data_IF_914317007030
#
_entry.id   IF_914317007030
#
_cell.length_a   1.000
_cell.length_b   1.000
_cell.length_c   1.000
_cell.angle_alpha   90.00
_cell.angle_beta   90.00
_cell.angle_gamma   90.00
#
_symmetry.space_group_name_H-M   'P 1'
#
loop_
_entity.id
_entity.type
_entity.pdbx_description
1 polymer ?
#
# COMPACT_ATOMS: atom_id res chain seq x y z
N UNK A 1 0.77 23.64 10.44
CA UNK A 1 1.32 22.59 10.64
C UNK A 1 3.10 22.81 11.05
N UNK A 2 3.52 22.01 11.81
CA UNK A 2 5.28 22.30 12.56
C UNK A 2 5.76 21.04 11.03
N UNK A 3 5.38 20.45 10.73
CA UNK A 3 5.78 19.94 9.06
C UNK A 3 5.77 20.83 8.08
N UNK A 4 4.94 21.59 7.79
CA UNK A 4 4.97 22.73 6.77
C UNK A 4 5.99 24.00 6.93
N UNK A 5 6.23 24.31 8.37
CA UNK A 5 6.73 24.98 8.69
C UNK A 5 8.43 24.45 8.81
N UNK A 6 8.70 23.52 8.10
CA UNK A 6 9.99 22.99 7.96
C UNK A 6 10.83 22.54 9.76
N UNK A 7 9.98 22.53 10.68
CA UNK A 7 10.22 22.00 11.91
C UNK A 7 10.54 20.52 12.03
N UNK A 8 9.92 19.78 11.35
CA UNK A 8 9.76 18.66 11.47
C UNK A 8 10.39 17.67 9.80
N UNK A 9 11.34 16.64 9.71
CA UNK A 9 11.58 15.96 8.69
C UNK A 9 10.36 14.86 8.23
N UNK A 10 9.91 14.39 7.29
CA UNK A 10 8.57 13.70 6.83
C UNK A 10 8.68 12.34 8.08
N UNK A 11 9.82 11.41 7.95
CA UNK A 11 9.83 10.05 9.33
C UNK A 11 9.28 10.93 10.32
N UNK A 12 9.86 12.07 11.10
CA UNK A 12 9.95 12.43 12.20
C UNK A 12 8.22 12.82 12.43
N UNK A 13 7.85 13.52 11.45
CA UNK A 13 6.33 13.47 11.27
C UNK A 13 5.18 12.98 11.36
N UNK A 14 5.40 11.47 10.53
CA UNK A 14 4.57 10.43 10.29
C UNK A 14 4.66 9.48 11.51
N UNK A 15 5.86 9.03 12.41
CA UNK A 15 6.12 8.94 13.75
C UNK A 15 5.17 9.64 14.68
N UNK A 16 4.98 10.99 15.01
CA UNK A 16 4.57 11.65 16.11
C UNK A 16 3.32 11.76 15.62
N UNK A 17 2.66 11.75 13.97
CA UNK A 17 0.73 11.86 13.98
C UNK A 17 0.74 10.20 14.52
N UNK A 18 1.37 9.17 14.12
CA UNK A 18 0.94 7.81 14.68
C UNK A 18 0.96 8.00 15.92
N UNK A 19 1.67 7.88 16.79
CA UNK A 19 1.75 8.36 18.05
C UNK A 19 0.90 9.20 18.78
N UNK A 20 0.68 10.24 18.03
CA UNK A 20 -0.65 11.19 18.89
C UNK A 20 -1.86 10.53 18.26
N UNK A 21 -2.12 9.70 17.23
CA UNK A 21 -3.43 9.25 17.36
C UNK A 21 -3.49 7.87 17.81
N UNK A 22 -2.27 7.08 17.88
CA UNK A 22 -2.55 5.79 19.56
C UNK A 22 -2.68 6.28 20.15
N UNK A 23 -2.01 7.65 21.02
CA UNK A 23 -2.64 8.02 22.34
C UNK A 23 -3.87 8.38 22.48
N UNK A 24 -4.47 9.14 21.40
CA UNK A 24 -5.80 9.62 21.64
C UNK A 24 -6.74 8.26 21.07
N UNK A 25 -6.61 7.55 20.74
CA UNK A 25 -7.33 6.30 20.83
C UNK A 25 -7.93 5.95 21.72
N UNK A 26 -6.86 5.00 22.20
CA UNK A 26 -6.10 4.64 23.20
C UNK A 26 -5.87 4.42 24.55
N UNK A 27 -5.70 5.81 25.00
CA UNK A 27 -5.28 6.17 26.50
C UNK A 27 -4.14 5.85 26.71
N UNK A 28 -4.23 4.97 28.19
CA UNK A 28 -3.12 4.85 28.56
C UNK A 28 -2.59 3.56 28.25
N UNK A 29 -3.48 2.89 27.65
CA UNK A 29 -3.39 1.39 26.94
C UNK A 29 -2.40 1.54 25.53
N UNK A 30 -2.08 2.38 24.83
CA UNK A 30 -1.83 2.51 23.33
C UNK A 30 -1.27 1.88 23.19
N UNK A 31 0.01 1.51 24.08
CA UNK A 31 1.25 0.24 23.95
C UNK A 31 1.56 -0.36 25.31
N UNK A 32 1.91 -1.32 24.52
CA UNK A 32 3.08 -2.54 26.04
C UNK A 32 4.41 -2.53 25.67
N UNK A 33 4.94 -2.80 26.20
CA UNK A 33 6.24 -3.47 26.66
C UNK A 33 6.33 -4.52 25.98
N UNK A 34 7.50 -4.65 25.20
CA UNK A 34 8.14 -5.87 24.59
C UNK A 34 9.08 -6.86 25.73
N UNK A 35 9.43 -6.29 26.45
CA UNK A 35 10.52 -6.69 27.82
C UNK A 35 10.30 -6.00 29.13
N UNK A 36 10.18 -6.94 29.97
CA UNK A 36 9.61 -6.78 31.44
C UNK A 36 10.82 -5.64 31.83
N UNK A 37 12.28 -5.15 31.26
CA UNK A 37 13.28 -4.53 32.09
C UNK A 37 12.74 -2.85 31.32
N UNK A 38 11.88 -3.07 30.40
CA UNK A 38 11.24 -1.17 29.64
C UNK A 38 10.25 -0.76 30.47
N UNK A 39 10.46 0.59 30.42
CA UNK A 39 9.69 1.69 31.60
C UNK A 39 8.09 1.23 31.14
N UNK A 40 7.21 1.58 31.96
CA UNK A 40 6.34 1.09 31.04
C UNK A 40 5.41 2.73 30.54
N UNK A 41 4.95 2.07 29.12
CA UNK A 41 4.68 3.27 28.78
C UNK A 41 3.82 4.28 29.32
N UNK A 42 4.02 5.66 28.75
CA UNK A 42 2.96 6.82 30.13
C UNK A 42 2.80 7.69 29.00
N UNK A 43 1.36 8.19 28.70
CA UNK A 43 0.79 8.86 26.90
C UNK A 43 1.10 10.28 27.46
N UNK A 44 1.28 10.54 29.15
CA UNK A 44 1.26 12.12 29.04
C UNK A 44 2.75 12.37 29.26
N UNK A 45 3.82 11.42 29.55
CA UNK A 45 4.85 11.71 29.39
C UNK A 45 5.44 11.70 28.12
N UNK A 46 5.16 10.92 27.27
CA UNK A 46 5.25 10.57 26.02
C UNK A 46 5.03 11.94 25.30
N UNK A 47 3.63 12.50 25.35
CA UNK A 47 3.15 14.03 24.72
C UNK A 47 4.21 14.71 24.97
N UNK A 48 4.44 15.44 26.64
CA UNK A 48 5.49 16.04 26.93
C UNK A 48 6.78 16.00 26.34
N UNK A 49 7.63 14.60 26.04
CA UNK A 49 8.59 14.10 25.06
C UNK A 49 8.58 15.29 23.74
N UNK A 50 7.43 14.41 23.02
CA UNK A 50 7.07 14.86 21.58
C UNK A 50 7.16 16.30 21.60
N UNK A 51 6.73 17.45 22.85
CA UNK A 51 6.51 18.82 22.87
C UNK A 51 7.76 19.34 22.76
N UNK A 52 8.80 18.83 23.84
CA UNK A 52 9.93 18.95 23.84
C UNK A 52 10.93 18.84 23.08
N UNK A 53 11.24 17.73 22.64
CA UNK A 53 12.28 17.57 21.91
C UNK A 53 12.18 17.95 20.41
N UNK A 54 13.73 18.06 20.09
CA UNK A 54 13.84 18.52 18.81
C UNK A 54 14.97 17.78 18.29
N UNK A 55 15.17 17.72 16.70
CA UNK A 55 16.05 17.21 15.89
C UNK A 55 16.30 15.61 16.10
N UNK A 56 17.78 15.68 16.40
CA UNK A 56 17.77 13.91 16.19
C UNK A 56 18.13 13.77 17.91
N UNK A 57 17.45 14.21 18.77
CA UNK A 57 16.95 14.16 19.98
C UNK A 57 15.48 13.28 20.20
N UNK A 58 14.86 13.97 19.30
CA UNK A 58 13.65 13.59 19.28
C UNK A 58 13.40 12.49 18.29
N UNK A 59 14.44 12.35 17.05
CA UNK A 59 14.41 11.07 16.56
C UNK A 59 14.40 9.70 17.04
N UNK A 60 15.94 9.80 17.78
CA UNK A 60 16.63 8.95 18.80
C UNK A 60 15.38 8.30 19.77
N UNK A 61 14.15 9.39 20.44
CA UNK A 61 13.48 8.66 21.07
C UNK A 61 12.43 8.13 20.51
N UNK A 62 11.86 8.49 19.28
CA UNK A 62 10.83 8.02 18.75
C UNK A 62 11.41 6.57 18.15
N UNK A 63 12.44 6.51 17.36
CA UNK A 63 12.97 4.93 17.33
C UNK A 63 13.27 3.89 18.40
N UNK A 64 13.68 4.65 19.39
CA UNK A 64 13.76 3.82 20.51
C UNK A 64 12.25 3.14 21.07
N UNK A 65 11.57 3.85 21.10
CA UNK A 65 9.75 3.67 21.40
C UNK A 65 9.20 2.68 20.72
N UNK A 66 9.54 2.81 18.81
CA UNK A 66 8.84 2.14 17.96
C UNK A 66 9.68 0.67 18.22
N UNK A 67 10.80 0.72 18.76
CA UNK A 67 11.61 -1.00 19.17
C UNK A 67 11.44 -1.21 19.97
N UNK A 68 11.06 -0.48 21.26
CA UNK A 68 10.59 -1.11 23.06
C UNK A 68 9.25 -1.80 22.86
N UNK A 69 8.65 -1.10 22.17
CA UNK A 69 7.05 -1.53 22.24
C UNK A 69 6.04 -1.68 21.35
N UNK A 70 4.92 -2.23 21.52
CA UNK A 70 3.89 -3.17 20.97
C UNK A 70 2.55 -1.97 20.77
N UNK A 71 2.31 -1.67 19.81
CA UNK A 71 1.28 -1.05 20.07
C UNK A 71 -0.22 -1.30 19.94
N UNK A 72 -0.91 -0.94 20.26
CA UNK A 72 -2.37 -1.58 20.64
C UNK A 72 -3.14 -1.76 19.40
N UNK A 73 -3.75 -2.78 18.98
CA UNK A 73 -4.69 -2.39 17.29
C UNK A 73 -3.67 -2.55 16.12
N UNK A 74 -1.88 -2.55 16.06
CA UNK A 74 -1.40 -2.31 15.06
C UNK A 74 -0.46 -3.47 14.77
N UNK A 75 -1.03 -4.32 13.65
CA UNK A 75 -0.02 -5.06 12.82
C UNK A 75 1.36 -4.49 13.13
N UNK A 76 2.87 -5.74 13.64
CA UNK A 76 4.02 -5.32 13.67
C UNK A 76 4.66 -4.85 12.30
N UNK A 77 4.10 -4.71 11.12
CA UNK A 77 5.36 -4.40 10.00
C UNK A 77 4.92 -2.73 10.04
N UNK A 78 3.93 -2.36 10.82
CA UNK A 78 3.76 -1.14 10.54
C UNK A 78 5.03 -0.46 11.41
N UNK A 79 5.38 -0.53 12.56
CA UNK A 79 6.48 -0.01 13.57
C UNK A 79 7.73 -0.11 12.85
N UNK A 80 7.99 -1.40 11.82
CA UNK A 80 8.92 -1.94 11.39
C UNK A 80 8.94 -0.79 10.22
N UNK A 81 7.96 0.19 9.24
CA UNK A 81 8.17 0.69 8.30
C UNK A 81 8.78 1.92 8.91
N UNK A 82 7.97 2.96 9.97
CA UNK A 82 8.20 3.46 10.38
C UNK A 82 9.54 3.88 11.04
N UNK A 83 10.00 2.52 11.82
CA UNK A 83 11.45 2.55 12.16
C UNK A 83 12.69 2.79 10.82
N UNK A 84 12.50 1.72 10.62
CA UNK A 84 12.91 1.96 8.95
C UNK A 84 12.99 3.03 7.91
N UNK A 85 11.84 4.26 7.94
CA UNK A 85 11.99 5.62 7.43
C UNK A 85 12.33 6.36 8.51
N UNK A 86 12.29 6.24 9.64
CA UNK A 86 12.97 7.15 10.61
C UNK A 86 14.49 7.02 10.72
N UNK A 87 14.86 6.25 10.33
CA UNK A 87 16.22 5.36 9.31
C UNK A 87 16.95 5.92 7.91
N UNK A 88 15.66 6.64 8.01
CA UNK A 88 16.50 6.70 6.10
C UNK A 88 16.57 5.76 5.17
N UNK A 89 16.68 4.46 5.85
CA UNK A 89 16.51 3.23 4.96
C UNK A 89 15.52 3.16 3.93
N UNK A 90 14.58 3.66 3.98
CA UNK A 90 13.33 3.44 3.36
C UNK A 90 12.42 4.79 2.50
N UNK A 91 12.71 5.46 1.56
CA UNK A 91 12.39 6.27 1.02
C UNK A 91 11.33 6.73 0.65
N UNK A 92 10.47 6.91 1.99
CA UNK A 92 8.61 7.23 1.40
C UNK A 92 8.42 8.10 0.96
N UNK A 93 7.32 8.55 0.55
CA UNK A 93 7.12 9.50 0.15
C UNK A 93 6.10 10.40 1.04
N UNK A 94 6.06 11.12 2.29
CA UNK A 94 5.11 11.61 3.13
C UNK A 94 3.94 12.66 1.54
N UNK A 95 2.86 12.23 1.90
CA UNK A 95 1.78 13.01 0.95
C UNK A 95 0.48 13.58 2.04
N UNK A 96 0.22 14.39 1.79
CA UNK A 96 -1.00 15.51 2.17
C UNK A 96 -2.16 15.51 1.33
N UNK A 97 -2.42 14.22 0.70
CA UNK A 97 -3.25 14.46 -0.61
C UNK A 97 -3.30 12.25 -0.89
N UNK A 98 -4.25 12.02 -1.11
CA UNK A 98 -4.19 10.69 -1.91
C UNK A 98 -3.48 10.73 -3.37
N UNK A 99 -2.65 10.16 -3.54
CA UNK A 99 -2.34 10.47 -5.07
C UNK A 99 -3.64 9.44 -5.99
N UNK A 100 -3.72 9.52 -7.22
CA UNK A 100 -4.19 9.16 -8.13
C UNK A 100 -3.26 7.85 -8.67
N UNK A 101 -4.20 6.49 -8.58
CA UNK A 101 -3.93 4.98 -8.88
C UNK A 101 -2.89 5.68 -10.40
N UNK A 102 -2.82 6.33 -11.10
CA UNK A 102 -1.32 6.50 -12.27
C UNK A 102 -0.52 6.97 -11.75
N UNK A 103 -0.98 7.70 -10.26
CA UNK A 103 0.87 8.26 -10.07
C UNK A 103 1.36 7.69 -9.09
N UNK A 104 0.81 6.25 -8.28
CA UNK A 104 1.16 5.30 -7.41
C UNK A 104 1.70 4.41 -8.38
N UNK A 105 0.98 3.96 -9.38
CA UNK A 105 1.87 2.85 -10.50
C UNK A 105 2.97 3.30 -11.07
N UNK A 106 3.45 4.88 -11.18
CA UNK A 106 4.42 5.62 -11.55
C UNK A 106 5.68 5.30 -10.49
N UNK A 107 5.02 5.93 -9.05
CA UNK A 107 6.33 5.37 -8.23
C UNK A 107 6.30 4.60 -7.96
N UNK A 108 5.27 3.37 -7.92
CA UNK A 108 5.63 2.03 -7.71
C UNK A 108 6.95 1.47 -8.79
N UNK A 109 6.55 1.78 -10.37
CA UNK A 109 8.09 1.70 -11.29
C UNK A 109 9.16 1.79 -11.33
N UNK A 110 9.12 3.26 -10.50
CA UNK A 110 10.93 3.77 -9.84
C UNK A 110 10.85 3.67 -8.38
N UNK A 111 10.34 2.32 -7.53
CA UNK A 111 10.69 1.95 -6.28
C UNK A 111 10.25 3.10 -5.63
N UNK A 112 9.42 3.96 -5.18
CA UNK A 112 8.95 4.75 -4.45
C UNK A 112 7.63 4.27 -3.53
N UNK A 113 7.33 4.44 -2.79
CA UNK A 113 5.87 4.50 -1.91
C UNK A 113 5.56 5.85 -1.46
N UNK A 114 4.07 5.95 -1.41
CA UNK A 114 4.11 7.38 -0.79
C UNK A 114 3.52 6.62 0.98
N UNK A 115 2.97 7.90 1.37
CA UNK A 115 2.31 7.44 3.02
C UNK A 115 1.52 8.66 2.89
N UNK A 116 0.21 8.54 2.84
CA UNK A 116 -0.56 9.45 3.36
C UNK A 116 -1.03 9.71 4.36
N UNK A 117 -1.19 11.20 5.03
CA UNK A 117 -1.13 11.64 6.15
C UNK A 117 -2.55 13.02 5.71
N UNK A 118 -3.30 13.07 6.72
CA UNK A 118 -4.38 14.04 6.11
C UNK A 118 -4.48 14.02 7.73
N UNK A 119 -4.93 15.91 8.19
CA UNK A 119 -4.51 16.32 9.09
C UNK A 119 -5.69 17.29 9.49
N UNK A 120 -6.49 17.45 8.62
CA UNK A 120 -7.66 18.74 8.52
C UNK A 120 -8.69 18.16 9.51
N UNK A 121 -9.14 19.02 10.40
CA UNK A 121 -10.32 18.80 10.90
C UNK A 121 -11.41 19.31 9.87
N UNK A 122 -12.39 18.87 9.82
CA UNK A 122 -13.25 17.32 10.07
C UNK A 122 -12.55 16.04 9.14
N UNK A 123 -12.01 16.67 8.46
CA UNK A 123 -11.45 15.82 6.94
C UNK A 123 -10.84 14.48 7.73
N UNK A 124 -10.09 14.35 8.96
CA UNK A 124 -9.03 13.17 9.39
C UNK A 124 -9.93 12.47 10.31
N UNK A 125 -11.27 12.97 10.53
CA UNK A 125 -12.21 11.80 10.77
C UNK A 125 -12.99 11.36 10.07
N UNK A 126 -13.35 11.41 9.16
CA UNK A 126 -14.04 11.29 7.99
C UNK A 126 -13.52 9.56 6.86
N UNK A 127 -14.49 8.91 6.17
CA UNK A 127 -13.82 7.82 5.53
C UNK A 127 -12.62 8.46 4.35
N UNK A 128 -11.94 7.49 4.22
CA UNK A 128 -10.79 7.60 3.01
C UNK A 128 -10.37 6.52 2.37
N UNK A 129 -11.27 6.45 0.80
CA UNK A 129 -11.71 5.11 0.13
C UNK A 129 -12.65 4.41 0.94
N UNK A 130 -11.53 3.18 1.14
CA UNK A 130 -12.92 2.06 2.10
C UNK A 130 -12.12 1.94 3.60
N UNK A 131 -11.43 2.56 3.87
CA UNK A 131 -10.93 2.97 5.44
C UNK A 131 -11.51 4.07 6.19
N UNK A 132 -11.88 3.51 7.34
CA UNK A 132 -12.98 4.53 8.25
C UNK A 132 -12.54 5.95 8.51
N UNK A 133 -10.92 6.13 8.72
CA UNK A 133 -10.52 7.45 9.14
C UNK A 133 -9.32 7.56 8.29
N UNK A 134 -8.76 8.84 8.52
CA UNK A 134 -7.13 8.75 7.91
C UNK A 134 -6.20 8.17 8.92
N UNK A 135 -6.32 8.07 10.00
CA UNK A 135 -5.42 7.48 11.02
C UNK A 135 -5.68 5.71 10.32
N UNK A 136 -6.74 4.79 9.99
CA UNK A 136 -6.26 3.74 9.63
C UNK A 136 -5.87 3.32 7.93
N UNK A 137 -6.29 4.61 7.01
CA UNK A 137 -5.37 5.03 5.90
C UNK A 137 -3.89 5.08 6.37
N UNK A 138 -3.04 5.48 6.84
CA UNK A 138 -2.29 5.92 6.97
C UNK A 138 -0.96 4.66 7.61
N UNK A 139 -2.06 3.90 8.53
CA UNK A 139 -1.22 2.39 8.96
C UNK A 139 -1.07 1.77 7.86
N UNK A 140 -2.53 1.62 6.66
CA UNK A 140 -2.51 0.58 5.11
C UNK A 140 -1.36 1.16 4.62
N UNK A 141 -1.12 2.24 4.50
CA UNK A 141 -0.13 2.81 3.59
C UNK A 141 1.29 2.51 4.10
N UNK A 142 1.16 2.12 5.31
CA UNK A 142 2.72 1.96 6.22
C UNK A 142 2.48 -0.20 5.96
N UNK A 143 1.70 -0.55 6.14
CA UNK A 143 1.84 -2.08 5.80
C UNK A 143 2.20 -2.04 4.51
N UNK A 144 1.55 -1.19 3.21
CA UNK A 144 2.04 -1.56 1.87
C UNK A 144 3.88 -1.39 1.93
N UNK A 145 4.36 -0.02 2.44
CA UNK A 145 5.41 -0.25 2.66
C UNK A 145 6.25 -0.95 2.78
N UNK A 146 6.50 -1.71 4.07
CA UNK A 146 6.34 -2.73 4.85
C UNK A 146 6.57 -3.94 3.52
N UNK A 147 5.22 -4.14 3.20
CA UNK A 147 5.56 -5.68 2.00
C UNK A 147 6.13 -4.99 0.60
N UNK A 148 6.43 -3.85 0.03
CA UNK A 148 7.24 -3.53 -0.81
C UNK A 148 8.98 -3.44 -0.42
N UNK A 149 8.98 -3.24 0.57
CA UNK A 149 10.76 -2.76 0.49
C UNK A 149 11.04 -4.20 1.98
N UNK A 150 10.46 -5.01 2.64
CA UNK A 150 10.59 -5.79 3.11
C UNK A 150 11.88 -6.98 2.72
N UNK A 151 11.87 -7.29 1.17
CA UNK A 151 13.02 -7.92 0.69
C UNK A 151 13.13 -7.29 -0.60
N UNK A 152 14.39 -6.96 -1.15
CA UNK A 152 14.99 -6.16 -1.94
C UNK A 152 14.94 -7.48 -3.38
N UNK A 153 14.62 -8.50 -3.05
CA UNK A 153 14.02 -9.04 -4.27
C UNK A 153 12.14 -9.30 -4.78
N UNK A 154 11.96 -8.77 -3.78
CA UNK A 154 10.75 -8.91 -4.05
C UNK A 154 10.18 -7.39 -4.41
N UNK A 155 10.88 -6.39 -4.19
CA UNK A 155 10.80 -5.41 -4.33
C UNK A 155 11.64 -5.08 -5.97
N UNK A 156 12.25 -5.40 -6.28
CA UNK A 156 13.06 -5.39 -7.60
C UNK A 156 11.74 -6.01 -8.54
N UNK A 157 11.16 -7.31 -8.09
CA UNK A 157 10.35 -7.71 -9.07
C UNK A 157 8.69 -6.85 -8.96
N UNK A 158 8.55 -6.38 -8.36
CA UNK A 158 7.48 -5.56 -8.22
C UNK A 158 7.73 -4.17 -8.73
N UNK A 159 8.98 -3.74 -8.77
CA UNK A 159 9.15 -2.35 -9.53
C UNK A 159 9.21 -2.61 -11.41
N UNK A 160 9.72 -3.72 -11.57
CA UNK A 160 9.98 -4.40 -12.73
C UNK A 160 8.40 -5.07 -13.49
N UNK A 161 7.75 -5.51 -12.82
CA UNK A 161 6.30 -6.38 -13.22
C UNK A 161 5.52 -4.34 -13.75
N UNK A 162 5.63 -3.37 -12.02
CA UNK A 162 4.85 -1.87 -12.56
C UNK A 162 5.69 -1.09 -13.78
N UNK A 163 7.08 -1.22 -13.69
CA UNK A 163 7.95 -0.55 -14.98
C UNK A 163 7.13 -1.22 -16.44
N UNK A 164 6.73 -2.14 -16.54
CA UNK A 164 6.50 -2.76 -17.69
C UNK A 164 4.58 -2.45 -17.92
N UNK A 165 3.72 -2.29 -16.55
CA UNK A 165 2.70 -2.27 -16.79
C UNK A 165 2.30 -0.69 -17.14
N UNK A 166 3.54 0.31 -16.66
CA UNK A 166 3.20 2.10 -16.97
C UNK A 166 3.66 1.80 -18.64
N UNK A 167 4.30 1.30 -19.16
CA UNK A 167 5.35 1.30 -20.31
C UNK A 167 3.93 1.14 -21.37
N UNK A 168 3.30 -0.27 -21.03
CA UNK A 168 2.21 -0.87 -22.00
C UNK A 168 0.85 0.23 -21.78
N UNK A 169 0.55 0.70 -20.57
CA UNK A 169 -0.47 2.22 -19.95
C UNK A 169 0.03 3.27 -21.00
N UNK A 170 1.57 3.60 -21.56
CA UNK A 170 1.72 4.61 -21.89
C UNK A 170 1.28 4.93 -23.53
N UNK A 171 1.43 3.18 -23.92
CA UNK A 171 1.72 2.86 -25.22
C UNK A 171 0.25 2.79 -25.80
N UNK A 172 -1.40 3.12 -24.90
CA UNK A 172 -1.99 2.82 -24.95
C UNK A 172 -2.56 1.14 -24.63
N UNK A 173 -1.93 -0.01 -24.54
CA UNK A 173 -2.42 -1.26 -24.62
C UNK A 173 -4.03 -1.57 -24.31
N UNK A 174 -3.92 -0.66 -22.77
CA UNK A 174 -5.21 -1.15 -22.32
C UNK A 174 -6.06 0.12 -23.05
N UNK A 175 -6.02 0.92 -23.77
CA UNK A 175 -6.97 1.91 -24.16
C UNK A 175 -8.50 1.08 -24.73
N UNK A 176 -8.39 -0.36 -25.34
CA UNK A 176 -9.88 -1.10 -25.58
C UNK A 176 -10.38 -1.00 -24.54
N UNK A 177 -9.73 -1.26 -23.58
CA UNK A 177 -10.73 -1.90 -21.82
C UNK A 177 -10.99 -0.66 -21.36
N UNK A 178 -10.59 0.79 -21.39
CA UNK A 178 -11.18 1.72 -20.79
C UNK A 178 -12.52 2.36 -21.16
N UNK A 179 -13.34 1.50 -22.06
CA UNK A 179 -15.03 2.24 -22.00
C UNK A 179 -15.73 0.92 -20.73
N UNK A 180 -15.11 -0.24 -20.06
CA UNK A 180 -15.82 -0.33 -19.12
C UNK A 180 -15.39 -0.37 -17.40
N UNK A 181 -16.82 0.41 -17.08
CA UNK A 181 -16.29 1.17 -15.46
C UNK A 181 -15.37 0.14 -14.76
N UNK A 182 -15.97 -1.26 -14.54
CA UNK A 182 -15.70 -2.52 -13.92
C UNK A 182 -14.23 -2.74 -13.67
N UNK A 183 -13.97 -2.86 -15.51
CA UNK A 183 -12.24 -2.98 -15.71
C UNK A 183 -11.52 -1.69 -14.80
N UNK A 184 -11.91 -0.61 -15.36
CA UNK A 184 -11.37 0.32 -15.21
C UNK A 184 -11.01 0.44 -13.30
N UNK A 185 -12.20 0.50 -12.48
CA UNK A 185 -12.06 0.49 -11.19
C UNK A 185 -11.05 -0.77 -10.74
N UNK A 186 -11.14 -1.90 -11.14
CA UNK A 186 -9.97 -3.15 -10.94
C UNK A 186 -8.86 -2.79 -11.38
N UNK A 187 -8.81 -1.99 -12.84
CA UNK A 187 -7.32 -1.45 -13.15
C UNK A 187 -6.54 -0.53 -12.19
N UNK A 188 -7.35 0.45 -11.76
CA UNK A 188 -6.98 1.49 -10.50
C UNK A 188 -6.59 0.81 -9.58
N UNK A 189 -7.20 -0.42 -8.84
CA UNK A 189 -7.17 -1.24 -7.71
C UNK A 189 -6.08 -1.90 -7.73
N UNK A 190 -5.32 -2.67 -8.90
CA UNK A 190 -4.16 -3.12 -9.20
C UNK A 190 -3.16 -1.73 -9.12
N UNK A 191 -3.45 -0.99 -9.96
CA UNK A 191 -2.23 -0.01 -9.75
C UNK A 191 -1.79 0.86 -8.41
N UNK A 192 -3.16 0.51 -7.63
CA UNK A 192 -2.96 1.59 -6.34
C UNK A 192 -2.14 0.85 -5.11
N UNK A 193 -2.87 -0.28 -5.24
CA UNK A 193 -2.62 -1.45 -3.88
C UNK A 193 -2.65 -2.37 -3.71
N UNK A 194 -2.30 -2.81 -5.04
CA UNK A 194 -1.51 -4.39 -4.91
C UNK A 194 -0.11 -4.21 -4.87
N UNK A 195 0.52 -4.49 -3.53
CA UNK A 195 1.77 -4.70 -3.01
C UNK A 195 2.47 -6.19 -2.65
N UNK A 196 1.49 -7.11 -3.21
CA UNK A 196 1.81 -8.26 -2.82
C UNK A 196 3.02 -8.95 -4.00
N UNK A 197 3.27 -10.54 -4.48
CA UNK A 197 4.38 -11.05 -5.26
C UNK A 197 3.97 -10.63 -6.35
N UNK A 198 4.45 -10.31 -7.35
CA UNK A 198 4.39 -9.90 -8.88
C UNK A 198 3.73 -10.68 -9.67
N UNK A 199 3.81 -12.18 -9.35
CA UNK A 199 3.12 -12.56 -9.72
C UNK A 199 1.35 -12.61 -9.29
N UNK A 200 1.07 -12.61 -8.80
CA UNK A 200 -0.21 -12.07 -8.07
C UNK A 200 -0.70 -11.30 -9.40
N UNK A 201 0.07 -10.01 -9.10
CA UNK A 201 -0.19 -8.90 -9.96
C UNK A 201 -0.27 -9.47 -11.32
N UNK A 202 0.23 -10.54 -11.88
CA UNK A 202 -0.19 -10.55 -12.94
C UNK A 202 -1.59 -11.24 -13.41
N UNK A 203 -1.78 -12.60 -12.29
CA UNK A 203 -2.51 -13.29 -12.09
C UNK A 203 -4.32 -12.53 -12.33
N UNK A 204 -4.02 -11.66 -11.32
CA UNK A 204 -4.80 -10.54 -11.47
C UNK A 204 -5.43 -9.88 -12.46
N UNK A 205 -4.69 -9.04 -12.96
CA UNK A 205 -4.62 -8.60 -14.67
C UNK A 205 -5.25 -9.30 -15.37
N UNK A 206 -4.85 -10.67 -15.81
CA UNK A 206 -5.55 -11.48 -16.66
C UNK A 206 -6.58 -11.89 -16.06
N UNK A 207 -6.97 -11.81 -14.85
CA UNK A 207 -8.73 -12.34 -14.46
C UNK A 207 -9.63 -10.76 -14.38
N UNK A 208 -9.39 -9.90 -14.57
CA UNK A 208 -9.98 -8.89 -14.96
C UNK A 208 -9.71 -8.58 -16.81
N UNK A 209 -9.01 -8.93 -17.17
CA UNK A 209 -8.82 -8.97 -18.80
C UNK A 209 -10.17 -9.79 -18.76
N UNK A 210 -10.23 -11.18 -18.64
CA UNK A 210 -10.86 -12.56 -18.62
C UNK A 210 -12.84 -12.07 -18.97
N UNK A 211 -12.67 -11.47 -17.63
CA UNK A 211 -13.79 -11.14 -16.63
C UNK A 211 -14.39 -9.96 -17.75
N UNK A 212 -13.45 -8.98 -18.43
CA UNK A 212 -14.42 -7.79 -19.20
C UNK A 212 -14.67 -8.78 -20.74
N UNK A 213 -13.82 -9.55 -20.98
CA UNK A 213 -14.11 -10.03 -22.43
C UNK A 213 -15.18 -10.90 -22.09
N UNK A 214 -15.60 -12.04 -20.66
CA UNK A 214 -16.63 -12.60 -20.76
C UNK A 214 -18.02 -11.74 -20.86
N UNK A 215 -17.81 -10.41 -19.99
CA UNK A 215 -19.02 -9.05 -19.92
C UNK A 215 -19.21 -8.46 -21.17
N UNK A 216 -18.08 -8.47 -22.13
CA UNK A 216 -18.65 -8.32 -23.47
C UNK A 216 -19.30 -9.18 -24.27
N UNK A 217 -19.45 -9.74 -24.08
CA UNK A 217 -19.75 -11.40 -24.71
C UNK A 217 -21.09 -11.96 -24.22
N UNK A 218 -21.57 -11.12 -23.12
CA UNK A 218 -22.35 -11.29 -22.21
C UNK A 218 -22.52 -12.87 -21.62
N UNK A 219 -21.50 -13.57 -21.21
CA UNK A 219 -21.58 -14.40 -20.57
C UNK A 219 -21.01 -14.68 -19.20
N UNK A 220 -21.45 -15.71 -18.82
CA UNK A 220 -21.16 -16.64 -17.12
C UNK A 220 -19.82 -16.11 -16.71
N UNK A 221 -19.54 -15.80 -15.80
CA UNK A 221 -17.91 -16.81 -15.35
C UNK A 221 -17.50 -18.00 -15.51
N UNK A 222 -18.48 -18.77 -15.93
CA UNK A 222 -17.79 -20.16 -16.12
C UNK A 222 -17.67 -20.63 -17.60
N UNK A 223 -18.20 -19.48 -18.31
CA UNK A 223 -18.12 -20.12 -19.97
C UNK A 223 -17.00 -19.80 -20.59
N UNK A 224 -16.24 -20.37 -21.40
CA UNK A 224 -15.64 -20.27 -22.37
C UNK A 224 -15.36 -18.85 -22.80
N UNK A 225 -14.36 -18.17 -22.67
CA UNK A 225 -13.75 -17.25 -23.64
C UNK A 225 -13.83 -17.72 -25.60
N UNK A 226 -14.28 -16.57 -26.05
CA UNK A 226 -14.09 -16.32 -27.70
C UNK A 226 -13.00 -16.88 -27.79
N UNK A 227 -12.32 -17.72 -29.08
CA UNK A 227 -10.86 -17.26 -29.39
C UNK A 227 -10.43 -15.85 -29.69
N UNK A 228 -10.89 -14.81 -30.11
CA UNK A 228 -10.49 -13.61 -30.38
C UNK A 228 -10.20 -12.77 -29.20
N UNK A 229 -10.97 -13.28 -28.43
CA UNK A 229 -11.32 -12.62 -26.55
C UNK A 229 -9.49 -13.21 -26.25
N UNK A 230 -9.40 -14.71 -26.38
CA UNK A 230 -8.37 -15.51 -26.02
C UNK A 230 -6.83 -14.62 -26.29
N UNK A 231 -6.95 -14.68 -27.65
CA UNK A 231 -5.81 -14.15 -28.60
C UNK A 231 -5.53 -12.54 -28.00
N UNK A 232 -6.72 -11.54 -28.05
CA UNK A 232 -6.48 -10.13 -27.31
C UNK A 232 -5.75 -10.16 -25.82
N UNK A 233 -6.45 -11.43 -25.08
CA UNK A 233 -5.71 -11.67 -23.52
C UNK A 233 -3.81 -11.62 -24.32
N UNK A 234 -3.65 -12.27 -24.79
CA UNK A 234 -2.40 -12.99 -25.13
C UNK A 234 -1.64 -11.90 -25.62
N UNK A 235 -1.95 -10.52 -26.10
CA UNK A 235 -1.42 -10.13 -26.97
C UNK A 235 -1.00 -8.97 -25.63
N UNK A 236 -2.10 -8.56 -25.11
CA UNK A 236 -2.19 -7.71 -23.77
C UNK A 236 -0.70 -7.91 -23.15
N UNK A 237 -1.08 -9.92 -22.32
CA UNK A 237 -0.03 -9.93 -21.71
C UNK A 237 1.09 -10.39 -22.15
N UNK A 238 1.53 -10.42 -23.49
CA UNK A 238 2.75 -10.70 -24.86
C UNK A 238 3.34 -9.21 -24.40
N UNK A 239 2.60 -8.07 -24.45
CA UNK A 239 3.23 -6.87 -24.36
C UNK A 239 3.53 -6.22 -23.17
N UNK A 240 3.03 -7.40 -22.52
CA UNK A 240 3.87 -7.32 -20.70
C UNK A 240 4.96 -7.78 -20.79
N UNK A 241 5.57 -8.04 -21.80
CA UNK A 241 6.93 -9.43 -21.35
C UNK A 241 6.70 -11.28 -21.03
N UNK A 242 5.40 -11.30 -20.73
CA UNK A 242 4.87 -12.19 -20.20
C UNK A 242 4.22 -12.98 -21.15
N UNK A 243 5.87 -13.65 -21.89
CA UNK A 243 5.43 -14.78 -23.22
C UNK A 243 5.37 -16.16 -22.17
N UNK A 244 4.07 -16.77 -22.47
CA UNK A 244 4.17 -18.00 -22.48
C UNK A 244 4.65 -19.07 -22.14
N UNK A 245 5.60 -19.61 -20.65
CA UNK A 245 6.35 -19.92 -19.97
C UNK A 245 5.98 -20.08 -18.48
N UNK A 246 4.85 -20.11 -18.04
CA UNK A 246 4.53 -20.38 -16.72
C UNK A 246 3.20 -20.78 -16.90
N UNK A 247 2.68 -22.22 -16.83
CA UNK A 247 1.63 -22.69 -16.59
C UNK A 247 1.52 -23.09 -15.51
N UNK A 248 1.52 -23.53 -14.16
CA UNK A 248 1.13 -24.74 -13.17
C UNK A 248 -0.52 -25.47 -13.80
N UNK A 249 -0.34 -26.37 -14.16
CA UNK A 249 -0.60 -27.65 -14.68
C UNK A 249 -2.55 -27.22 -14.27
N UNK A 250 -3.33 -27.23 -15.67
CA UNK A 250 -4.96 -27.31 -15.09
C UNK A 250 -5.13 -28.53 -14.13
N UNK A 251 -6.06 -27.93 -12.91
CA UNK A 251 -7.00 -28.62 -12.71
C UNK A 251 -8.04 -28.00 -11.18
N UNK A 252 -9.13 -27.87 -11.59
CA UNK A 252 -9.57 -27.45 -11.03
C UNK A 252 -10.30 -25.68 -10.85
N UNK A 253 -11.53 -25.37 -10.65
CA UNK A 253 -12.41 -24.01 -10.91
C UNK A 253 -11.81 -23.09 -10.17
N UNK A 254 -10.79 -21.99 -10.65
CA UNK A 254 -10.16 -20.87 -9.85
C UNK A 254 -11.55 -19.89 -9.45
N UNK A 255 -12.69 -20.13 -9.37
CA UNK A 255 -13.26 -18.89 -9.43
C UNK A 255 -13.62 -19.15 -7.36
N UNK A 256 -13.96 -19.89 -6.61
CA UNK A 256 -14.15 -20.03 -5.56
C UNK A 256 -13.88 -19.59 -4.16
N UNK A 257 -12.49 -19.41 -4.34
CA UNK A 257 -11.62 -19.37 -2.79
C UNK A 257 -11.34 -17.89 -2.52
N UNK A 258 -10.82 -17.06 -3.28
CA UNK A 258 -9.96 -16.16 -2.93
C UNK A 258 -10.35 -14.84 -2.14
N UNK A 259 -11.96 -14.10 -2.28
CA UNK A 259 -12.56 -12.83 -2.16
C UNK A 259 -13.65 -13.40 -1.32
N UNK A 260 -12.48 -13.54 0.29
CA UNK A 260 -13.07 -12.67 1.55
C UNK A 260 -11.42 -11.91 1.84
N UNK A 261 -11.52 -10.50 1.35
CA UNK A 261 -10.71 -9.60 1.93
C UNK A 261 -11.83 -8.33 2.10
N UNK A 262 -12.45 -8.21 3.19
CA UNK A 262 -13.65 -7.28 4.14
C UNK A 262 -12.54 -6.59 4.96
#
# INVERSE_FOLDING_TARGET
>A
MRWRAGDFDAPVFAALYFLHWQIAIHGQQFASRKNKSDPRPGAKGWLTVMEAAKGEGLRGRLLDWMERYQFRGVIGNVPVALVQWLRGVWPLILRENIPKPLDILRMQARGNRAVTVLTEYPRLRQPVLNKPDAFVFFLHDLEHAYKFFHSPALRAGQCAFFAVLENAFDRGVFAPYFDDAEFIARFHYLTSDMNTHPEHSRQYLRAILVERHLRREHKALSDPLSSAAERAIEEVMRALGTSAHWLPARDGPIISRFWRIG
#
